data_IF_884350891738
#
_entry.id   IF_884350891738
#
_cell.length_a   1.000
_cell.length_b   1.000
_cell.length_c   1.000
_cell.angle_alpha   90.00
_cell.angle_beta   90.00
_cell.angle_gamma   90.00
#
_symmetry.space_group_name_H-M   'P 1'
#
loop_
_entity.id
_entity.type
_entity.pdbx_description
1 polymer ?
#
# COMPACT_ATOMS: atom_id res chain seq x y z
N UNK A 1 -5.33 -15.12 11.51
CA UNK A 1 -6.46 -13.81 11.70
C UNK A 1 -6.72 -13.62 10.59
N UNK A 2 -7.20 -12.87 9.74
CA UNK A 2 -7.27 -12.29 8.33
C UNK A 2 -7.34 -10.83 8.32
N UNK A 3 -6.98 -10.01 7.69
CA UNK A 3 -6.81 -8.36 8.71
C UNK A 3 -6.68 -7.60 7.27
N UNK A 4 -7.95 -6.80 6.98
CA UNK A 4 -7.95 -5.84 6.05
C UNK A 4 -8.01 -4.27 6.32
N UNK A 5 -7.53 -3.33 5.62
CA UNK A 5 -8.01 -2.11 5.60
C UNK A 5 -8.13 -1.59 4.41
N UNK A 6 -9.55 -0.58 4.44
CA UNK A 6 -10.52 -0.26 3.54
C UNK A 6 -10.26 1.30 3.69
N UNK A 7 -10.02 2.11 2.81
CA UNK A 7 -10.30 3.25 1.78
C UNK A 7 -11.96 3.56 0.67
N UNK A 8 -12.79 3.51 1.15
CA UNK A 8 -14.23 3.47 -0.09
C UNK A 8 -14.00 5.11 -0.84
N UNK A 9 -13.77 5.01 -2.00
CA UNK A 9 -13.46 6.03 -2.82
C UNK A 9 -13.85 5.88 -4.03
N UNK A 10 -14.06 6.85 -5.00
CA UNK A 10 -14.02 6.93 -6.13
C UNK A 10 -12.99 7.26 -7.26
N UNK A 11 -11.74 7.52 -6.60
CA UNK A 11 -10.55 8.02 -6.58
C UNK A 11 -9.54 6.31 -7.24
N UNK A 12 -8.91 6.71 -8.35
CA UNK A 12 -7.56 5.61 -8.37
C UNK A 12 -6.96 5.50 -7.09
N UNK A 13 -6.85 4.97 -6.07
CA UNK A 13 -5.86 5.34 -5.35
C UNK A 13 -4.61 4.34 -5.04
N UNK A 14 -5.26 3.14 -5.78
CA UNK A 14 -4.34 1.82 -5.55
C UNK A 14 -2.57 2.26 -5.86
N UNK A 15 -2.03 2.84 -7.07
CA UNK A 15 -0.72 3.07 -6.72
C UNK A 15 -0.52 4.60 -5.90
N UNK A 16 -0.64 5.05 -5.40
CA UNK A 16 -0.84 5.97 -4.50
C UNK A 16 -0.74 5.12 -3.01
N UNK A 17 -1.34 4.78 -2.59
CA UNK A 17 -1.24 3.88 -1.18
C UNK A 17 0.32 2.79 -1.78
N UNK A 18 0.49 2.01 -3.13
CA UNK A 18 1.13 1.35 -2.64
C UNK A 18 2.24 2.06 -2.87
N UNK A 19 2.98 3.20 -3.21
CA UNK A 19 3.82 3.99 -3.44
C UNK A 19 3.81 4.40 -1.37
N UNK A 20 3.16 5.13 -1.01
CA UNK A 20 3.09 5.08 0.13
C UNK A 20 3.53 4.08 1.26
N UNK A 21 3.34 3.23 0.94
CA UNK A 21 3.74 2.01 1.88
C UNK A 21 5.22 1.68 1.00
N UNK A 22 5.64 1.44 -0.05
CA UNK A 22 6.81 1.48 -0.32
C UNK A 22 7.34 2.47 -0.18
N UNK A 23 7.82 3.54 0.84
CA UNK A 23 8.44 4.58 1.23
C UNK A 23 8.87 4.02 2.56
N UNK A 24 8.20 3.03 3.20
CA UNK A 24 8.30 2.29 5.08
C UNK A 24 8.84 0.64 4.57
N UNK A 25 8.19 -0.13 3.65
CA UNK A 25 8.37 -1.73 3.37
C UNK A 25 9.16 -1.85 1.80
N UNK A 26 10.18 -2.87 2.04
CA UNK A 26 10.49 -3.70 0.82
C UNK A 26 9.44 -3.48 -0.34
N UNK A 27 9.96 -3.91 -1.18
CA UNK A 27 9.09 -3.50 -2.54
C UNK A 27 9.34 -5.12 -3.18
N UNK A 28 8.62 -6.06 -3.24
CA UNK A 28 8.52 -7.17 -4.13
C UNK A 28 8.61 -6.93 -5.49
N UNK A 29 10.03 -6.21 -6.52
CA UNK A 29 9.92 -6.22 -7.85
C UNK A 29 9.50 -6.87 -8.99
N UNK A 30 8.63 -6.14 -9.54
CA UNK A 30 7.85 -6.64 -10.68
C UNK A 30 6.56 -7.32 -10.34
N UNK A 31 6.00 -7.50 -9.09
CA UNK A 31 4.90 -7.66 -8.88
C UNK A 31 3.82 -6.80 -8.85
N UNK A 32 2.16 -7.05 -9.35
CA UNK A 32 1.01 -6.29 -9.40
C UNK A 32 1.50 -4.98 -10.18
N UNK A 33 2.37 -4.35 -11.00
CA UNK A 33 2.20 -3.14 -11.56
C UNK A 33 1.93 -3.84 -13.16
N UNK A 34 1.52 -4.10 -13.81
CA UNK A 34 1.40 -4.87 -15.22
C UNK A 34 0.81 -3.49 -16.11
N UNK A 35 0.06 -2.61 -15.45
CA UNK A 35 -0.61 -1.89 -16.40
C UNK A 35 -0.19 -0.22 -16.05
N UNK A 36 0.66 -0.23 -14.50
CA UNK A 36 1.17 1.14 -14.18
C UNK A 36 2.82 1.15 -14.32
N UNK A 37 3.18 2.63 -14.02
CA UNK A 37 4.40 2.29 -13.75
C UNK A 37 5.14 2.56 -12.77
N UNK A 38 4.47 1.85 -11.35
CA UNK A 38 4.91 1.42 -10.19
C UNK A 38 6.31 0.27 -9.99
N UNK A 39 7.05 0.18 -9.33
CA UNK A 39 8.18 -0.28 -9.35
C UNK A 39 7.67 -2.33 -8.67
N UNK A 40 6.52 -2.07 -7.60
CA UNK A 40 5.81 -3.01 -7.37
C UNK A 40 4.30 -2.32 -6.67
N UNK A 41 3.35 -3.22 -6.48
CA UNK A 41 2.26 -3.17 -5.45
C UNK A 41 2.17 -3.94 -4.30
N UNK A 42 3.36 -4.97 -4.28
CA UNK A 42 3.48 -6.37 -3.23
C UNK A 42 4.80 -5.62 -2.84
N UNK A 43 4.34 -5.74 -0.93
CA UNK A 43 5.40 -5.13 -0.35
C UNK A 43 5.56 -6.45 0.83
N UNK A 44 6.58 -6.50 1.24
CA UNK A 44 7.34 -7.67 2.42
C UNK A 44 7.88 -7.31 3.40
N UNK A 45 7.53 -7.28 4.83
CA UNK A 45 8.24 -7.19 6.21
C UNK A 45 8.12 -8.36 6.58
N UNK A 46 9.34 -8.67 7.88
CA UNK A 46 9.54 -9.92 8.43
C UNK A 46 8.81 -9.39 9.79
N UNK A 47 7.87 -8.11 9.96
CA UNK A 47 7.69 -7.85 11.16
C UNK A 47 5.81 -7.66 10.60
N UNK A 48 4.84 -8.46 11.63
CA UNK A 48 3.72 -8.02 11.16
C UNK A 48 3.57 -6.79 11.60
N UNK A 49 3.99 -6.56 12.84
CA UNK A 49 3.53 -4.81 13.15
C UNK A 49 3.64 -4.27 12.54
N UNK A 50 5.09 -4.11 12.03
CA UNK A 50 5.39 -2.82 10.62
C UNK A 50 4.45 -3.01 9.48
N UNK A 51 3.97 -4.29 8.77
CA UNK A 51 3.42 -4.22 7.60
C UNK A 51 2.03 -3.93 8.11
N UNK A 52 1.24 -3.78 9.36
CA UNK A 52 0.42 -3.70 9.40
C UNK A 52 -0.10 -1.76 9.47
N UNK A 53 0.85 -1.45 10.61
CA UNK A 53 1.11 -0.26 10.86
C UNK A 53 1.71 0.82 9.01
N UNK A 54 2.52 0.26 8.13
CA UNK A 54 2.59 0.77 7.20
C UNK A 54 1.59 0.74 6.47
N UNK A 55 0.35 -0.13 5.87
CA UNK A 55 -1.04 -0.33 5.26
C UNK A 55 -1.96 1.09 6.33
N UNK A 56 -1.72 1.19 7.49
CA UNK A 56 -2.85 1.80 7.70
C UNK A 56 -2.50 3.20 8.26
N UNK A 57 -1.38 3.38 8.12
CA UNK A 57 -1.13 5.06 7.82
C UNK A 57 -1.01 5.17 6.24
N UNK A 58 -0.77 4.59 4.96
CA UNK A 58 -0.77 4.66 3.58
C UNK A 58 -2.32 5.01 3.53
N UNK A 59 -3.17 3.95 3.89
CA UNK A 59 -4.86 4.32 3.78
C UNK A 59 -5.16 5.81 4.77
N UNK A 60 -4.66 6.09 5.65
CA UNK A 60 -5.14 7.19 6.31
C UNK A 60 -5.06 8.59 5.75
N UNK A 61 -3.92 8.27 5.37
CA UNK A 61 -3.31 9.59 4.29
C UNK A 61 -3.65 10.00 3.06
N UNK A 62 -4.16 8.49 2.51
CA UNK A 62 -5.14 8.91 1.37
C UNK A 62 -6.33 8.92 1.45
N UNK A 63 -7.39 8.48 2.85
CA UNK A 63 -8.35 9.18 3.38
C UNK A 63 -8.33 10.60 3.39
N UNK A 64 -7.16 11.25 3.63
CA UNK A 64 -7.15 12.78 3.85
C UNK A 64 -7.27 13.25 2.53
N UNK A 65 -7.24 12.80 1.42
CA UNK A 65 -6.69 13.53 0.37
C UNK A 65 -8.13 13.42 -0.76
N UNK A 66 -9.64 12.71 0.32
CA UNK A 66 -10.85 12.88 0.04
C UNK A 66 -11.80 14.04 0.12
#
# INVERSE_FOLDING_TARGET
MRQEVITRTDLDLECRIARAIGERLVSVPRFGCSDCRCASHLHYSEMEEEMREAVSLAHAHADVLL
#
